data_IF_186483659808
#
_entry.id   IF_186483659808
#
_cell.length_a   1.000
_cell.length_b   1.000
_cell.length_c   1.000
_cell.angle_alpha   90.00
_cell.angle_beta   90.00
_cell.angle_gamma   90.00
#
_symmetry.space_group_name_H-M   'P 1'
#
loop_
_entity.id
_entity.type
_entity.pdbx_description
1 polymer ?
#
# COMPACT_ATOMS: atom_id res chain seq x y z
N UNK A 1 -33.80 27.59 36.87
CA UNK A 1 -32.90 26.34 35.54
C UNK A 1 -33.24 26.42 34.04
N UNK A 2 -32.69 27.45 33.27
CA UNK A 2 -32.91 27.63 32.37
C UNK A 2 -32.35 26.64 31.11
N UNK A 3 -33.61 25.81 30.64
CA UNK A 3 -33.31 24.77 29.89
C UNK A 3 -32.37 25.27 28.59
N UNK A 4 -31.00 24.77 28.11
CA UNK A 4 -30.87 25.53 27.09
C UNK A 4 -31.50 24.57 26.19
N UNK A 5 -31.60 25.39 24.56
CA UNK A 5 -31.80 25.03 22.93
C UNK A 5 -30.86 23.62 22.88
N UNK A 6 -31.87 22.62 23.14
CA UNK A 6 -31.61 21.06 22.50
C UNK A 6 -31.56 21.23 20.62
N UNK A 7 -29.82 21.22 20.69
CA UNK A 7 -30.04 21.73 18.67
C UNK A 7 -30.84 20.49 18.23
N UNK A 8 -31.43 20.96 17.52
CA UNK A 8 -32.35 19.97 16.76
C UNK A 8 -31.12 19.07 15.75
N UNK A 9 -31.24 18.07 16.05
CA UNK A 9 -30.94 17.62 14.97
C UNK A 9 -31.01 17.56 13.48
N UNK A 10 -30.51 18.30 12.29
CA UNK A 10 -30.46 18.92 11.47
C UNK A 10 -31.51 17.44 10.61
N UNK A 11 -32.42 18.00 10.00
CA UNK A 11 -33.37 17.17 9.15
C UNK A 11 -32.34 16.14 8.17
N UNK A 12 -32.76 14.70 8.09
CA UNK A 12 -31.63 14.14 7.15
C UNK A 12 -31.64 14.30 4.96
N UNK A 13 -30.89 14.90 4.40
CA UNK A 13 -31.81 15.09 3.32
C UNK A 13 -32.12 13.78 2.59
N UNK A 14 -33.21 13.92 2.32
CA UNK A 14 -34.38 12.96 1.70
C UNK A 14 -33.58 12.19 0.68
N UNK A 15 -32.68 12.89 0.11
CA UNK A 15 -32.03 12.35 -1.30
C UNK A 15 -30.55 12.71 -1.44
N UNK A 16 -29.68 11.77 -1.76
CA UNK A 16 -28.34 12.12 -1.69
C UNK A 16 -27.43 11.69 -0.19
N UNK A 17 -25.80 11.75 -0.34
CA UNK A 17 -25.37 11.31 0.67
C UNK A 17 -25.57 12.65 2.01
N UNK A 18 -25.74 11.81 2.96
CA UNK A 18 -25.50 12.78 4.33
C UNK A 18 -24.17 13.55 4.14
N UNK A 19 -23.70 14.66 4.54
CA UNK A 19 -22.92 15.31 4.72
C UNK A 19 -21.56 14.84 5.73
N UNK A 20 -22.63 14.20 6.68
CA UNK A 20 -21.42 12.69 7.36
C UNK A 20 -21.02 11.83 6.71
N UNK A 21 -21.60 11.45 5.92
CA UNK A 21 -21.21 10.05 5.17
C UNK A 21 -20.33 10.83 3.80
N UNK A 22 -20.49 11.71 3.42
CA UNK A 22 -19.37 12.53 2.51
C UNK A 22 -18.04 12.39 3.13
N UNK A 23 -17.99 13.50 4.21
CA UNK A 23 -16.87 13.78 4.70
C UNK A 23 -16.12 12.60 5.29
N UNK A 24 -16.93 11.37 6.45
CA UNK A 24 -16.13 10.04 6.36
C UNK A 24 -15.05 9.29 5.10
N UNK A 25 -15.89 9.69 4.06
CA UNK A 25 -15.52 8.44 2.55
C UNK A 25 -13.69 9.41 2.55
N UNK A 26 -13.91 11.11 2.61
CA UNK A 26 -12.89 11.79 2.52
C UNK A 26 -11.80 11.34 3.54
N UNK A 27 -12.24 11.43 4.48
CA UNK A 27 -10.81 11.59 5.54
C UNK A 27 -10.82 9.93 5.64
N UNK A 28 -11.55 8.47 5.16
CA UNK A 28 -10.93 7.73 5.43
C UNK A 28 -9.91 7.47 4.29
N UNK A 29 -9.95 7.79 2.65
CA UNK A 29 -9.17 7.88 1.48
C UNK A 29 -8.20 8.75 1.94
N UNK A 30 -7.81 9.68 2.33
CA UNK A 30 -6.75 10.56 2.76
C UNK A 30 -6.06 9.45 3.95
N UNK A 31 -6.67 9.65 4.82
CA UNK A 31 -6.01 8.20 5.92
C UNK A 31 -5.07 7.21 5.56
N UNK A 32 -5.40 6.59 4.19
CA UNK A 32 -5.05 5.18 3.80
C UNK A 32 -3.81 5.53 3.05
N UNK A 33 -3.91 6.77 2.26
CA UNK A 33 -3.04 7.42 1.55
C UNK A 33 -1.77 7.83 2.58
N UNK A 34 -2.62 8.53 3.37
CA UNK A 34 -1.18 9.05 4.75
C UNK A 34 -0.24 8.15 5.42
N UNK A 35 -1.24 7.01 5.79
CA UNK A 35 -0.46 5.47 6.32
C UNK A 35 0.51 5.14 5.51
N UNK A 36 0.32 5.11 4.23
CA UNK A 36 0.77 4.46 3.34
C UNK A 36 2.61 4.91 3.28
N UNK A 37 1.92 6.56 2.78
CA UNK A 37 3.11 7.73 2.51
C UNK A 37 4.11 7.48 3.47
N UNK A 38 3.64 7.36 5.38
CA UNK A 38 4.85 7.44 5.94
C UNK A 38 5.50 6.43 5.89
N UNK A 39 4.85 5.05 5.96
CA UNK A 39 5.46 3.90 5.22
C UNK A 39 6.86 3.95 4.05
N UNK A 40 6.43 4.28 3.20
CA UNK A 40 7.00 4.65 1.73
C UNK A 40 8.26 5.59 2.31
N UNK A 41 8.15 6.46 3.22
CA UNK A 41 9.24 7.58 3.75
C UNK A 41 10.18 6.71 4.33
N UNK A 42 9.71 6.36 5.50
CA UNK A 42 10.58 5.27 6.05
C UNK A 42 11.67 4.18 5.38
N UNK A 43 10.88 3.55 4.30
CA UNK A 43 11.35 2.89 3.43
C UNK A 43 12.23 3.40 2.79
N UNK A 44 12.16 4.36 1.93
CA UNK A 44 12.88 6.19 0.78
C UNK A 44 13.93 6.12 1.86
N UNK A 45 14.01 6.39 3.48
CA UNK A 45 15.21 7.17 4.74
C UNK A 45 15.96 6.05 4.75
N UNK A 46 15.47 4.89 4.99
CA UNK A 46 15.83 3.63 5.70
C UNK A 46 17.48 3.79 5.20
N UNK A 47 18.10 3.35 6.58
CA UNK A 47 19.62 2.96 6.60
C UNK A 47 20.46 4.16 6.16
N UNK A 48 19.38 5.28 5.79
CA UNK A 48 20.43 6.81 5.40
C UNK A 48 21.85 7.42 6.58
N UNK A 49 21.17 6.84 7.72
CA UNK A 49 21.99 7.35 8.86
C UNK A 49 21.75 6.78 10.28
N UNK A 50 22.89 7.02 11.09
CA UNK A 50 22.81 6.21 12.38
C UNK A 50 21.92 6.79 13.11
N UNK A 51 20.83 6.99 12.91
CA UNK A 51 19.38 7.53 13.59
C UNK A 51 18.81 6.26 14.50
N UNK A 52 17.83 5.98 15.94
CA UNK A 52 17.25 5.80 15.65
C UNK A 52 15.81 5.28 15.04
N UNK A 53 15.35 3.96 14.60
CA UNK A 53 14.63 3.22 13.41
C UNK A 53 15.29 3.39 12.80
N UNK A 54 16.26 4.67 11.89
CA UNK A 54 16.93 4.06 10.23
C UNK A 54 18.06 3.09 10.17
N UNK A 55 18.62 2.97 11.19
CA UNK A 55 19.99 1.93 11.62
C UNK A 55 19.03 0.74 11.50
N UNK A 56 17.84 0.61 11.84
CA UNK A 56 17.14 -1.01 11.72
C UNK A 56 16.17 -1.10 10.57
N UNK A 57 16.52 0.06 9.88
CA UNK A 57 15.61 -0.59 8.75
C UNK A 57 16.77 -0.22 7.53
N UNK A 58 17.00 -1.58 7.13
CA UNK A 58 18.01 -1.62 6.30
C UNK A 58 17.12 -2.87 5.21
N UNK A 59 17.67 -3.23 3.85
CA UNK A 59 17.41 -3.89 3.18
C UNK A 59 18.18 -5.32 3.13
N UNK A 60 19.28 -5.34 3.62
CA UNK A 60 19.96 -6.90 3.94
C UNK A 60 21.50 -5.94 4.74
N UNK A 61 21.51 -7.18 5.75
CA UNK A 61 23.06 -6.76 6.34
C UNK A 61 23.63 -8.21 6.13
N UNK A 62 25.03 -7.75 5.79
CA UNK A 62 25.66 -8.51 4.96
C UNK A 62 27.17 -9.24 6.43
N UNK A 63 27.15 -9.88 7.23
CA UNK A 63 28.35 -9.87 8.66
C UNK A 63 29.51 -10.63 7.84
N UNK A 64 30.90 -10.36 7.91
CA UNK A 64 31.77 -10.75 7.69
C UNK A 64 32.85 -10.97 8.92
N UNK A 65 31.86 -11.03 10.24
CA UNK A 65 32.82 -11.57 11.48
C UNK A 65 33.64 -12.82 11.35
N UNK A 66 33.46 -13.84 10.78
CA UNK A 66 33.89 -15.08 10.85
C UNK A 66 34.29 -15.29 9.24
N UNK A 67 35.33 -14.67 8.82
CA UNK A 67 35.72 -14.70 7.43
C UNK A 67 37.17 -15.82 7.54
N UNK A 68 37.64 -15.96 8.74
CA UNK A 68 38.60 -17.04 8.69
C UNK A 68 38.48 -18.20 9.57
N UNK A 69 38.63 -19.21 9.04
CA UNK A 69 37.74 -20.46 9.34
C UNK A 69 38.97 -20.78 10.94
N UNK A 70 38.13 -21.11 11.52
CA UNK A 70 38.54 -21.67 13.31
C UNK A 70 39.52 -22.34 13.48
N UNK A 71 39.74 -22.98 12.14
CA UNK A 71 41.35 -24.19 12.27
C UNK A 71 42.59 -23.80 12.43
N UNK A 72 42.41 -21.81 12.72
CA UNK A 72 44.46 -21.38 12.98
C UNK A 72 43.58 -21.24 14.38
N UNK A 73 45.13 -21.46 15.55
CA UNK A 73 45.18 -21.25 16.89
C UNK A 73 45.33 -19.15 16.77
N UNK A 74 44.29 -18.65 17.89
CA UNK A 74 44.10 -17.41 17.97
C UNK A 74 43.80 -16.68 17.14
N UNK A 75 42.49 -16.61 16.87
CA UNK A 75 41.08 -15.85 16.06
C UNK A 75 41.18 -14.47 16.68
N UNK A 76 41.44 -14.37 17.76
CA UNK A 76 41.14 -13.44 18.51
C UNK A 76 42.28 -11.81 18.10
N UNK A 77 43.55 -12.67 18.11
CA UNK A 77 44.65 -12.03 17.27
C UNK A 77 44.22 -10.92 15.99
N UNK A 78 43.50 -11.77 15.04
CA UNK A 78 43.11 -11.52 14.19
C UNK A 78 42.48 -11.06 13.55
N UNK A 79 41.14 -11.08 14.14
CA UNK A 79 40.03 -9.73 14.40
C UNK A 79 40.70 -8.60 14.63
N UNK A 80 41.87 -8.95 15.48
CA UNK A 80 42.86 -7.55 16.00
C UNK A 80 43.27 -6.83 14.48
N UNK A 81 43.76 -7.82 13.88
CA UNK A 81 44.25 -7.18 12.25
C UNK A 81 43.29 -7.24 11.36
N UNK A 82 42.43 -7.89 11.30
CA UNK A 82 41.19 -7.68 10.63
C UNK A 82 41.11 -5.76 10.43
N UNK A 83 40.63 -5.53 11.94
CA UNK A 83 40.24 -4.09 12.27
C UNK A 83 41.29 -3.09 11.75
N UNK A 84 42.76 -3.47 11.60
CA UNK A 84 43.92 -3.03 11.26
C UNK A 84 44.04 -2.86 9.69
N UNK A 85 43.55 -3.41 9.14
CA UNK A 85 42.86 -3.51 7.73
C UNK A 85 42.37 -2.08 6.89
N UNK A 86 41.42 -2.34 8.39
CA UNK A 86 39.73 -1.60 7.48
C UNK A 86 38.53 -2.28 7.63
N UNK A 87 38.78 -3.45 7.72
CA UNK A 87 37.27 -4.42 7.61
C UNK A 87 36.67 -4.05 8.41
N UNK A 88 35.29 -3.78 8.50
CA UNK A 88 34.47 -4.02 9.13
C UNK A 88 33.31 -5.24 9.42
N UNK A 89 32.94 -5.35 10.75
CA UNK A 89 32.06 -6.43 11.01
C UNK A 89 31.08 -6.65 10.19
N UNK A 90 30.34 -5.55 9.63
CA UNK A 90 29.02 -5.75 8.70
C UNK A 90 28.91 -4.49 8.21
N UNK A 91 28.11 -4.89 6.89
CA UNK A 91 27.24 -4.20 6.19
C UNK A 91 25.90 -3.75 5.58
N UNK A 92 25.26 -2.95 5.62
CA UNK A 92 23.71 -2.54 5.89
C UNK A 92 23.69 -2.12 4.51
N UNK A 93 22.98 -2.41 3.83
CA UNK A 93 22.47 -2.11 2.65
C UNK A 93 21.07 -0.71 2.38
N UNK A 94 21.15 0.55 2.34
CA UNK A 94 19.78 1.32 2.25
C UNK A 94 19.41 0.96 0.54
N UNK A 95 18.60 2.42 0.49
CA UNK A 95 18.01 2.23 -0.98
C UNK A 95 18.65 3.31 -2.00
N UNK A 96 19.80 4.00 -0.58
CA UNK A 96 21.05 5.14 -1.47
C UNK A 96 22.20 4.89 -1.03
N UNK A 97 22.30 4.26 -0.13
CA UNK A 97 23.57 4.29 0.33
C UNK A 97 23.51 2.61 1.01
N UNK A 98 24.95 2.37 1.67
CA UNK A 98 25.63 1.77 2.42
C UNK A 98 25.72 2.38 3.67
N UNK A 99 25.89 1.44 5.09
CA UNK A 99 26.39 1.68 6.14
C UNK A 99 26.81 0.50 6.79
N UNK A 100 28.35 0.60 7.26
CA UNK A 100 29.17 0.30 7.96
C UNK A 100 29.55 -0.13 9.40
N UNK A 101 29.70 -1.29 9.80
CA UNK A 101 30.27 -0.73 11.06
C UNK A 101 31.13 -2.18 12.23
N UNK A 102 31.19 -2.13 13.54
CA UNK A 102 31.43 -3.23 14.33
C UNK A 102 30.46 -3.76 15.04
N UNK A 103 30.53 -5.33 15.14
CA UNK A 103 29.27 -5.69 16.06
C UNK A 103 29.40 -4.69 17.99
N UNK A 104 30.47 -4.83 18.33
CA UNK A 104 30.18 -3.77 19.75
C UNK A 104 30.07 -2.32 19.43
N UNK A 105 30.30 -1.21 18.30
CA UNK A 105 30.16 -0.48 19.24
C UNK A 105 28.74 0.49 17.32
N UNK A 106 28.33 -0.89 17.08
CA UNK A 106 27.63 -0.30 16.11
C UNK A 106 27.80 0.48 14.64
N UNK A 107 26.66 1.11 13.85
CA UNK A 107 27.26 1.77 12.94
C UNK A 107 28.16 2.82 13.15
N UNK A 108 29.51 2.75 12.30
CA UNK A 108 30.72 3.85 12.88
C UNK A 108 30.74 4.84 11.39
N UNK A 109 30.27 4.43 10.48
CA UNK A 109 30.12 4.96 9.08
C UNK A 109 28.88 4.61 7.96
N UNK A 110 28.23 5.66 7.63
CA UNK A 110 27.69 5.51 6.55
C UNK A 110 28.38 6.64 4.93
N UNK A 111 27.57 5.56 3.94
CA UNK A 111 28.09 6.56 2.83
C UNK A 111 27.11 7.76 2.29
N UNK A 112 27.45 8.94 1.64
CA UNK A 112 26.75 9.72 1.05
C UNK A 112 25.62 9.03 0.34
N UNK A 113 24.36 9.42 0.48
CA UNK A 113 23.11 9.08 -0.59
C UNK A 113 23.94 9.12 -2.05
N UNK A 114 23.55 8.49 -2.70
CA UNK A 114 23.66 8.36 -4.50
C UNK A 114 22.40 8.05 -5.02
N UNK A 115 22.44 8.63 -5.87
CA UNK A 115 20.91 8.51 -7.10
C UNK A 115 21.52 7.43 -7.85
N UNK A 116 20.22 6.40 -7.78
CA UNK A 116 20.28 5.15 -8.45
C UNK A 116 21.51 4.19 -7.90
N UNK A 117 21.72 4.21 -6.82
CA UNK A 117 22.27 3.42 -5.91
C UNK A 117 21.99 2.16 -6.22
N UNK A 118 23.04 1.06 -6.38
CA UNK A 118 23.22 -0.82 -6.15
C UNK A 118 24.44 -0.35 -5.64
N UNK A 119 24.51 -1.78 -4.88
CA UNK A 119 25.61 -2.21 -3.95
C UNK A 119 26.62 -3.07 -4.67
N UNK A 120 27.63 -2.91 -4.82
CA UNK A 120 28.85 -3.32 -5.48
C UNK A 120 29.82 -4.21 -4.14
N UNK A 121 29.16 -5.38 -3.75
CA UNK A 121 30.07 -6.07 -2.94
C UNK A 121 31.63 -5.79 -3.10
N UNK A 122 32.42 -6.26 -4.63
CA UNK A 122 33.47 -6.63 -5.11
C UNK A 122 34.27 -5.19 -4.89
N UNK A 123 33.81 -4.32 -5.07
CA UNK A 123 34.25 -2.53 -5.40
C UNK A 123 34.23 -1.98 -3.92
N UNK A 124 33.18 -2.11 -3.12
CA UNK A 124 33.36 -1.64 -1.34
C UNK A 124 34.53 -2.60 -1.04
N UNK A 125 34.67 -4.03 -0.56
CA UNK A 125 35.67 -4.36 -0.23
C UNK A 125 37.37 -4.85 -0.73
N UNK A 126 37.48 -4.43 -2.36
CA UNK A 126 38.62 -4.28 -2.54
C UNK A 126 39.40 -2.80 -2.44
N UNK A 127 37.99 -1.86 -2.28
CA UNK A 127 38.42 -0.35 -1.80
C UNK A 127 39.37 -0.85 -0.99
N UNK A 128 38.78 -1.22 0.51
CA UNK A 128 39.43 -1.25 2.15
C UNK A 128 40.63 -2.12 1.85
N UNK A 129 40.82 -3.21 0.68
CA UNK A 129 42.01 -3.74 1.02
C UNK A 129 43.10 -3.48 -0.15
N UNK A 130 43.77 -2.56 0.60
CA UNK A 130 45.68 -2.20 0.05
C UNK A 130 45.77 -2.94 -1.65
N UNK A 131 45.40 -4.26 -1.67
CA UNK A 131 46.04 -5.39 -2.46
C UNK A 131 44.64 -5.23 -3.88
N UNK A 132 45.15 -4.69 -4.98
CA UNK A 132 44.25 -4.74 -6.31
C UNK A 132 44.47 -6.04 -6.86
N UNK A 133 43.64 -7.11 -5.74
CA UNK A 133 43.49 -8.50 -6.24
C UNK A 133 41.98 -8.86 -6.89
N UNK A 134 42.65 -9.06 -8.23
CA UNK A 134 41.19 -9.20 -9.33
C UNK A 134 40.97 -10.60 -9.01
N UNK A 135 39.96 -10.88 -8.12
CA UNK A 135 39.58 -12.32 -7.99
C UNK A 135 38.73 -12.58 -9.36
N UNK A 136 38.69 -14.10 -9.99
CA UNK A 136 38.06 -14.11 -10.84
C UNK A 136 36.81 -15.07 -10.31
N UNK A 137 35.59 -13.90 -9.83
CA UNK A 137 34.34 -14.31 -9.72
C UNK A 137 33.47 -15.61 -10.08
N UNK A 138 32.85 -17.07 -9.91
CA UNK A 138 32.68 -17.71 -10.59
C UNK A 138 31.03 -16.64 -11.56
N UNK A 139 30.95 -17.36 -12.29
CA UNK A 139 29.06 -16.84 -13.46
C UNK A 139 28.57 -16.67 -12.43
N UNK A 140 28.09 -17.51 -11.50
CA UNK A 140 26.91 -17.40 -10.97
C UNK A 140 26.80 -16.28 -9.67
N UNK A 141 28.26 -15.68 -9.38
CA UNK A 141 28.00 -14.69 -8.75
C UNK A 141 28.07 -12.80 -8.97
N UNK A 142 27.99 -13.37 -10.79
CA UNK A 142 28.39 -12.22 -11.78
C UNK A 142 27.06 -12.24 -12.50
N UNK A 143 26.02 -13.39 -12.12
CA UNK A 143 24.58 -13.22 -13.05
C UNK A 143 23.74 -12.05 -11.69
N UNK A 144 24.21 -12.86 -10.36
CA UNK A 144 23.42 -12.25 -9.51
C UNK A 144 23.78 -10.91 -9.33
N UNK A 145 24.77 -10.79 -9.18
CA UNK A 145 25.09 -8.86 -9.30
C UNK A 145 24.47 -7.89 -10.48
N UNK A 146 24.60 -8.77 -12.04
CA UNK A 146 24.13 -7.92 -12.87
C UNK A 146 22.33 -7.76 -12.41
N UNK A 147 21.99 -8.69 -12.14
CA UNK A 147 20.62 -8.97 -11.80
C UNK A 147 20.53 -8.30 -10.24
N UNK A 148 21.11 -8.01 -9.50
CA UNK A 148 21.42 -6.77 -8.28
C UNK A 148 21.31 -5.15 -8.84
N UNK A 149 21.73 -5.16 -9.50
CA UNK A 149 22.24 -3.40 -10.36
C UNK A 149 21.16 -3.11 -11.13
N UNK A 150 20.35 -4.19 -12.18
CA UNK A 150 19.18 -3.91 -12.71
C UNK A 150 18.12 -3.50 -11.47
N UNK A 151 17.76 -4.72 -10.76
CA UNK A 151 16.41 -4.13 -10.00
C UNK A 151 16.49 -3.11 -8.71
N UNK A 152 17.99 -3.12 -8.25
CA UNK A 152 18.22 -1.56 -7.47
C UNK A 152 17.61 -0.38 -8.08
N UNK A 153 18.10 -0.32 -9.57
CA UNK A 153 18.10 0.84 -10.12
C UNK A 153 16.12 1.09 -11.06
N UNK A 154 15.46 -0.14 -10.98
CA UNK A 154 14.10 -0.46 -11.09
C UNK A 154 13.23 -0.11 -9.81
N UNK A 155 13.83 -0.55 -8.77
CA UNK A 155 13.67 -0.50 -6.82
C UNK A 155 13.69 0.83 -6.82
N UNK A 156 14.43 1.64 -7.10
CA UNK A 156 14.67 3.13 -6.77
C UNK A 156 14.23 3.82 -7.48
N UNK A 157 13.92 3.86 -8.91
CA UNK A 157 12.53 4.72 -9.80
C UNK A 157 10.82 4.59 -9.00
N UNK A 158 11.04 2.98 -8.75
CA UNK A 158 9.48 2.89 -8.51
C UNK A 158 9.28 3.27 -7.18
N UNK A 159 9.65 3.17 -6.06
CA UNK A 159 10.00 3.47 -4.69
C UNK A 159 9.60 5.32 -4.65
N UNK A 160 10.39 5.91 -5.42
CA UNK A 160 10.31 7.53 -5.96
C UNK A 160 9.27 7.58 -6.39
N UNK A 161 8.47 7.41 -6.96
CA UNK A 161 7.93 7.82 -8.15
C UNK A 161 6.62 7.08 -7.35
N UNK A 162 6.28 5.74 -6.65
CA UNK A 162 5.06 5.62 -5.77
C UNK A 162 5.07 6.76 -4.63
N UNK A 163 6.07 7.24 -4.07
CA UNK A 163 5.80 7.49 -3.04
C UNK A 163 5.55 9.24 -3.27
N UNK A 164 5.66 9.51 -4.66
CA UNK A 164 5.43 11.23 -4.98
C UNK A 164 4.13 11.09 -5.13
N UNK A 165 3.73 9.89 -6.16
CA UNK A 165 2.03 9.75 -6.40
C UNK A 165 0.96 9.52 -5.12
N UNK A 166 1.42 8.30 -4.38
CA UNK A 166 0.82 8.28 -2.76
C UNK A 166 0.49 9.89 -2.29
N UNK A 167 1.72 10.72 -2.52
CA UNK A 167 1.77 12.13 -1.45
C UNK A 167 0.75 12.50 -2.00
N UNK A 168 0.88 12.67 -3.41
CA UNK A 168 0.05 13.91 -4.45
C UNK A 168 -1.40 13.57 -4.31
N UNK A 169 -1.84 11.90 -4.09
CA UNK A 169 -3.07 10.97 -3.72
C UNK A 169 -3.94 11.60 -2.15
N UNK A 170 -3.30 12.14 -1.34
CA UNK A 170 -3.70 12.10 -0.29
C UNK A 170 -4.35 13.43 -0.38
N UNK A 171 -4.10 15.00 -1.27
CA UNK A 171 -5.04 15.54 -1.60
C UNK A 171 -5.62 15.47 -2.50
N UNK A 172 -5.25 14.77 -3.27
CA UNK A 172 -6.39 14.65 -4.58
C UNK A 172 -7.38 13.81 -4.26
N UNK A 173 -7.55 12.50 -3.54
CA UNK A 173 -8.04 11.24 -3.17
C UNK A 173 -9.34 11.74 -2.47
N UNK A 174 -9.59 12.90 -1.74
CA UNK A 174 -10.76 13.36 -1.24
C UNK A 174 -11.57 13.91 -1.93
N UNK A 175 -10.76 14.61 -3.08
CA UNK A 175 -11.34 15.42 -4.47
C UNK A 175 -11.95 14.42 -5.63
N UNK A 176 -12.22 13.23 -5.17
CA UNK A 176 -12.63 12.18 -5.82
C UNK A 176 -14.13 11.84 -5.55
N UNK A 177 -14.15 12.33 -4.10
CA UNK A 177 -16.01 11.93 -3.39
C UNK A 177 -16.84 13.04 -3.78
N UNK A 178 -17.96 12.66 -4.43
CA UNK A 178 -18.88 13.70 -4.67
C UNK A 178 -20.36 13.42 -3.75
N UNK A 179 -21.08 14.66 -3.07
CA UNK A 179 -21.99 14.66 -2.21
C UNK A 179 -23.61 13.78 -2.56
N UNK A 180 -23.21 14.17 -4.19
CA UNK A 180 -24.60 13.35 -5.30
C UNK A 180 -24.21 12.61 -6.47
N UNK A 181 -23.83 11.33 -6.12
CA UNK A 181 -22.86 10.49 -7.12
C UNK A 181 -24.37 9.65 -8.10
N UNK A 182 -24.11 9.48 -9.55
CA UNK A 182 -24.97 9.16 -10.47
C UNK A 182 -25.86 8.00 -10.09
N UNK A 183 -25.89 7.62 -8.91
CA UNK A 183 -26.71 6.48 -8.37
C UNK A 183 -27.67 7.01 -7.38
N UNK A 184 -27.73 8.58 -6.54
CA UNK A 184 -28.74 8.96 -5.62
C UNK A 184 -30.02 9.98 -6.63
N UNK A 185 -30.21 9.41 -7.94
CA UNK A 185 -31.12 10.27 -8.73
C UNK A 185 -32.33 9.74 -7.39
N UNK A 186 -33.28 10.83 -7.32
CA UNK A 186 -34.90 10.57 -6.52
C UNK A 186 -35.70 10.49 -7.70
N UNK A 187 -36.75 9.39 -7.38
CA UNK A 187 -38.08 9.43 -7.72
C UNK A 187 -38.49 10.84 -8.67
N UNK A 188 -38.86 11.68 -7.54
CA UNK A 188 -39.95 12.75 -7.81
C UNK A 188 -38.42 13.80 -9.06
N UNK A 189 -39.14 14.60 -9.70
CA UNK A 189 -38.87 15.10 -10.78
C UNK A 189 -38.10 16.49 -9.93
N UNK A 190 -39.53 17.28 -9.15
CA UNK A 190 -39.21 18.12 -8.44
C UNK A 190 -37.73 18.22 -7.86
N UNK A 191 -37.65 17.09 -6.81
CA UNK A 191 -36.12 17.27 -6.51
C UNK A 191 -35.15 17.18 -6.72
N UNK A 192 -35.25 16.92 -8.17
CA UNK A 192 -33.79 16.58 -9.17
C UNK A 192 -33.50 17.91 -10.11
N UNK A 193 -34.79 18.70 -9.88
CA UNK A 193 -34.65 19.83 -10.59
C UNK A 193 -33.66 21.00 -9.59
N UNK A 194 -34.27 20.84 -8.47
CA UNK A 194 -33.85 21.79 -7.30
C UNK A 194 -31.92 21.64 -6.94
N UNK A 195 -31.74 20.64 -7.58
CA UNK A 195 -30.70 20.08 -7.27
C UNK A 195 -29.99 19.16 -7.87
N UNK A 196 -29.04 19.24 -8.90
CA UNK A 196 -29.41 18.24 -10.06
C UNK A 196 -28.26 17.35 -9.73
N UNK A 197 -28.70 16.00 -9.92
CA UNK A 197 -27.16 15.03 -9.64
C UNK A 197 -26.44 15.51 -11.03
N UNK A 198 -25.23 14.52 -10.56
CA UNK A 198 -23.83 15.09 -11.63
C UNK A 198 -24.48 14.37 -13.13
N UNK A 199 -23.72 14.45 -14.19
CA UNK A 199 -24.12 14.02 -15.62
C UNK A 199 -23.27 12.38 -15.38
N UNK A 200 -23.80 11.66 -15.38
CA UNK A 200 -22.92 10.51 -15.57
C UNK A 200 -21.58 10.07 -16.64
N UNK A 201 -21.98 10.53 -17.66
CA UNK A 201 -20.60 10.56 -18.30
C UNK A 201 -19.17 11.37 -17.77
N UNK A 202 -19.91 12.70 -17.72
CA UNK A 202 -18.72 13.76 -17.00
C UNK A 202 -18.31 13.75 -16.03
N UNK A 203 -19.09 12.65 -15.00
CA UNK A 203 -18.59 12.35 -13.39
C UNK A 203 -17.46 11.37 -13.94
N UNK A 204 -17.91 10.34 -14.77
CA UNK A 204 -17.28 9.34 -14.73
C UNK A 204 -15.50 9.61 -15.42
N UNK A 205 -15.73 10.02 -16.72
CA UNK A 205 -14.49 10.64 -17.76
C UNK A 205 -14.06 11.96 -16.63
N UNK A 206 -14.39 12.46 -16.27
CA UNK A 206 -13.83 13.68 -15.85
C UNK A 206 -13.09 13.46 -14.12
N UNK A 207 -13.81 12.73 -13.36
CA UNK A 207 -13.23 12.33 -11.81
C UNK A 207 -12.86 11.03 -11.74
N UNK A 208 -13.96 9.97 -12.18
CA UNK A 208 -13.67 9.00 -11.37
C UNK A 208 -12.67 8.15 -12.18
N UNK A 209 -12.44 8.11 -13.40
CA UNK A 209 -11.76 7.12 -14.46
C UNK A 209 -10.40 8.32 -14.08
N UNK A 210 -9.96 9.03 -14.12
CA UNK A 210 -8.36 9.79 -13.85
C UNK A 210 -8.03 9.51 -12.54
N UNK A 211 -8.74 9.64 -11.23
CA UNK A 211 -8.61 9.18 -9.96
C UNK A 211 -8.06 7.60 -10.25
N UNK A 212 -8.57 6.61 -10.75
CA UNK A 212 -8.75 5.12 -10.52
C UNK A 212 -7.43 4.93 -11.24
N UNK A 213 -7.28 5.27 -12.27
CA UNK A 213 -6.04 5.27 -13.40
C UNK A 213 -5.04 5.34 -12.33
N UNK A 214 -4.96 6.68 -11.71
CA UNK A 214 -3.93 7.30 -10.71
C UNK A 214 -3.62 6.49 -9.55
N UNK A 215 -4.89 6.48 -9.07
CA UNK A 215 -4.17 5.08 -7.50
C UNK A 215 -4.09 3.63 -8.16
N UNK A 216 -4.42 3.04 -9.35
CA UNK A 216 -4.06 1.66 -9.90
C UNK A 216 -2.09 2.48 -9.91
N UNK A 217 -1.93 2.99 -10.84
CA UNK A 217 -0.38 3.54 -11.35
C UNK A 217 0.45 3.37 -9.78
N UNK A 218 -0.22 4.09 -8.78
CA UNK A 218 0.40 4.11 -7.76
C UNK A 218 0.64 2.46 -6.72
N UNK A 219 -0.15 2.02 -7.03
CA UNK A 219 -0.43 0.50 -6.33
C UNK A 219 0.59 -0.67 -6.69
N UNK A 220 0.27 -0.37 -8.44
CA UNK A 220 0.76 -1.21 -9.21
C UNK A 220 2.45 -1.34 -8.80
N UNK A 221 3.33 0.32 -8.90
CA UNK A 221 4.38 0.94 -8.88
C UNK A 221 4.58 0.32 -7.37
N UNK A 222 3.84 0.59 -6.24
CA UNK A 222 4.47 0.35 -4.85
C UNK A 222 4.89 -1.16 -5.00
N UNK A 223 3.90 -2.07 -5.42
CA UNK A 223 3.54 -3.63 -5.40
C UNK A 223 4.74 -4.13 -6.21
N UNK A 224 4.83 -3.61 -7.30
CA UNK A 224 6.26 -4.34 -8.14
C UNK A 224 7.50 -3.84 -7.50
N UNK A 225 7.59 -2.27 -7.43
CA UNK A 225 8.84 -2.64 -6.09
C UNK A 225 9.32 -3.35 -4.67
N UNK A 226 8.06 -3.23 -4.44
CA UNK A 226 8.03 -4.42 -3.08
C UNK A 226 8.37 -5.90 -3.48
N UNK A 227 7.95 -6.23 -4.18
CA UNK A 227 7.95 -7.84 -4.78
C UNK A 227 9.56 -7.98 -5.46
N UNK A 228 9.99 -6.95 -6.34
CA UNK A 228 11.31 -6.96 -6.89
C UNK A 228 12.25 -6.68 -6.02
N UNK A 229 12.46 -5.83 -4.96
CA UNK A 229 13.13 -5.50 -4.00
C UNK A 229 13.32 -6.93 -2.91
N UNK A 230 12.26 -7.39 -2.20
CA UNK A 230 12.02 -8.74 -1.71
C UNK A 230 12.38 -10.08 -2.55
N UNK A 231 12.34 -10.29 -3.79
CA UNK A 231 12.41 -11.64 -4.49
C UNK A 231 14.33 -11.10 -4.61
N UNK A 232 14.50 -10.08 -5.36
CA UNK A 232 16.25 -9.00 -5.21
C UNK A 232 17.27 -10.26 -3.48
N UNK A 233 16.55 -9.49 -2.70
CA UNK A 233 17.54 -9.83 -1.95
C UNK A 233 17.50 -11.49 -0.83
N UNK A 234 16.38 -11.79 -1.29
CA UNK A 234 16.39 -13.40 -1.09
C UNK A 234 17.63 -13.76 -2.02
N UNK A 235 17.73 -13.92 -3.35
CA UNK A 235 18.33 -14.35 -4.15
C UNK A 235 20.21 -13.90 -3.83
N UNK A 236 19.74 -12.68 -3.21
CA UNK A 236 21.32 -12.18 -2.93
C UNK A 236 21.76 -13.20 -1.65
N UNK A 237 21.02 -12.90 -0.80
CA UNK A 237 20.94 -13.60 0.41
C UNK A 237 21.36 -15.46 0.08
N UNK A 238 20.75 -15.64 -0.65
CA UNK A 238 20.95 -17.12 -0.91
C UNK A 238 22.32 -17.44 -1.76
N UNK A 239 23.09 -16.55 -2.43
CA UNK A 239 23.94 -16.87 -2.91
C UNK A 239 25.29 -15.84 -2.15
N UNK A 240 25.25 -15.60 -1.01
CA UNK A 240 25.81 -15.13 0.11
C UNK A 240 26.59 -16.47 0.75
N UNK A 241 25.27 -16.99 1.35
CA UNK A 241 25.36 -17.79 2.23
C UNK A 241 25.31 -19.28 1.77
N UNK A 242 24.82 -19.96 0.34
CA UNK A 242 24.76 -21.21 0.05
C UNK A 242 25.79 -20.85 -1.41
N UNK A 243 26.71 -20.01 -1.33
CA UNK A 243 27.61 -20.54 -2.42
C UNK A 243 29.08 -21.29 -1.80
N UNK A 244 29.86 -21.99 -3.07
CA UNK A 244 30.60 -23.13 -2.59
C UNK A 244 31.93 -22.34 -1.99
N UNK A 245 32.08 -21.03 -1.38
CA UNK A 245 33.17 -20.27 -1.28
C UNK A 245 33.11 -20.72 0.46
N UNK A 246 34.55 -21.23 0.99
CA UNK A 246 34.99 -21.52 2.08
C UNK A 246 34.81 -19.94 3.08
N UNK A 247 34.10 -19.08 2.68
CA UNK A 247 34.14 -18.07 3.33
C UNK A 247 32.83 -17.58 4.02
N UNK A 248 33.01 -17.79 5.61
CA UNK A 248 31.72 -18.09 6.33
C UNK A 248 31.17 -16.67 6.39
N UNK A 249 30.82 -16.51 5.37
CA UNK A 249 29.74 -14.88 5.39
C UNK A 249 28.36 -14.93 5.51
N UNK A 250 28.08 -14.41 6.48
CA UNK A 250 26.20 -14.51 7.00
C UNK A 250 25.23 -13.59 6.21
N UNK A 251 24.69 -13.76 5.41
CA UNK A 251 23.69 -12.54 5.05
C UNK A 251 22.22 -12.57 5.74
N UNK A 252 21.68 -11.39 6.25
CA UNK A 252 20.18 -11.24 6.85
C UNK A 252 19.65 -10.22 6.32
N UNK A 253 18.56 -10.50 6.29
CA UNK A 253 17.22 -9.71 5.58
C UNK A 253 16.62 -8.82 6.36
N UNK A 254 16.49 -7.39 6.18
CA UNK A 254 16.07 -6.68 7.04
C UNK A 254 14.41 -6.53 7.46
N UNK A 255 13.78 -7.63 8.18
CA UNK A 255 12.61 -7.65 8.57
C UNK A 255 11.74 -6.46 8.40
N UNK A 256 12.08 -5.14 9.40
CA UNK A 256 11.80 -4.26 9.08
C UNK A 256 11.49 -3.92 8.36
N UNK A 257 12.00 -2.89 7.22
CA UNK A 257 12.55 -2.87 6.22
C UNK A 257 11.59 -3.71 5.10
N UNK A 258 11.24 -4.52 5.14
CA UNK A 258 10.32 -5.79 4.52
C UNK A 258 8.55 -5.82 5.01
N UNK A 259 8.40 -5.37 6.44
CA UNK A 259 7.50 -4.80 7.27
C UNK A 259 6.74 -3.53 6.51
N UNK A 260 8.03 -2.61 6.64
CA UNK A 260 7.26 -1.65 6.42
C UNK A 260 6.68 -1.09 4.37
N UNK A 261 7.67 -1.75 3.60
CA UNK A 261 6.98 -1.67 2.04
C UNK A 261 6.18 -2.44 2.06
N UNK A 262 5.77 -3.75 2.72
CA UNK A 262 4.47 -4.81 2.70
C UNK A 262 3.56 -3.80 3.46
N UNK A 263 3.70 -3.48 4.27
CA UNK A 263 2.33 -2.23 5.26
C UNK A 263 2.05 -1.13 4.23
N UNK A 264 3.21 -0.46 3.56
CA UNK A 264 3.04 0.34 2.86
C UNK A 264 1.80 0.04 1.49
N UNK A 265 2.30 -0.97 0.78
CA UNK A 265 1.96 -1.27 -0.63
C UNK A 265 0.30 -2.09 0.18
N UNK A 266 0.18 -2.58 1.24
CA UNK A 266 -1.28 -3.32 1.24
C UNK A 266 -1.87 -2.15 1.50
N UNK A 267 -1.70 -1.17 2.20
CA UNK A 267 -2.76 0.62 2.32
C UNK A 267 -3.08 1.20 0.61
N UNK A 268 -2.22 1.38 -0.13
CA UNK A 268 -2.13 1.76 -1.33
C UNK A 268 -2.78 0.39 -2.35
N UNK A 269 -2.88 -0.44 -2.11
CA UNK A 269 -3.57 -1.61 -2.68
C UNK A 269 -5.34 -1.33 -2.06
N UNK A 270 -5.19 -1.54 -0.63
CA UNK A 270 -6.55 -1.07 -0.27
C UNK A 270 -7.25 -0.15 -0.57
N UNK A 271 -6.24 1.63 -0.90
CA UNK A 271 -6.65 2.63 -1.26
C UNK A 271 -7.56 2.36 -2.69
N UNK A 272 -6.60 1.43 -3.74
CA UNK A 272 -7.62 1.49 -4.57
C UNK A 272 -8.37 0.77 -4.97
N UNK A 273 -9.12 -0.67 -4.01
CA UNK A 273 -10.10 -1.32 -4.54
C UNK A 273 -10.87 -0.42 -3.77
N UNK A 274 -10.48 0.67 -2.71
CA UNK A 274 -11.67 1.78 -2.59
C UNK A 274 -12.41 2.25 -3.12
N UNK A 275 -11.26 2.77 -4.44
CA UNK A 275 -11.42 3.82 -5.63
C UNK A 275 -12.12 3.66 -6.95
N UNK A 276 -11.83 1.63 -7.02
CA UNK A 276 -12.10 1.13 -8.07
C UNK A 276 -14.03 0.75 -7.88
N UNK A 277 -14.44 0.52 -6.39
CA UNK A 277 -15.52 -0.10 -6.11
C UNK A 277 -15.99 1.38 -5.99
N UNK A 278 -16.10 2.78 -5.85
CA UNK A 278 -16.52 4.16 -6.20
C UNK A 278 -16.98 4.02 -7.18
N UNK A 279 -15.57 3.85 -8.34
CA UNK A 279 -16.24 4.26 -9.45
C UNK A 279 -16.77 3.25 -10.43
N UNK A 280 -16.92 1.91 -10.04
CA UNK A 280 -17.99 0.50 -10.22
C UNK A 280 -19.46 0.94 -9.87
N UNK A 281 -19.07 1.87 -8.22
CA UNK A 281 -21.08 1.99 -7.96
C UNK A 281 -21.59 3.39 -9.38
N UNK A 282 -20.68 4.32 -9.21
CA UNK A 282 -21.11 5.17 -10.23
C UNK A 282 -21.45 4.45 -11.49
N UNK A 283 -20.61 3.79 -12.00
CA UNK A 283 -20.61 3.49 -13.41
C UNK A 283 -22.18 2.76 -13.60
N UNK A 284 -22.37 1.49 -12.91
CA UNK A 284 -22.73 -0.06 -12.73
C UNK A 284 -24.64 0.60 -12.33
N UNK A 285 -23.94 1.17 -10.68
CA UNK A 285 -25.84 1.51 -9.75
C UNK A 285 -26.00 2.69 -10.52
N UNK A 286 -25.26 3.84 -10.87
CA UNK A 286 -26.11 4.73 -11.81
C UNK A 286 -26.46 4.67 -13.08
N UNK A 287 -26.41 3.58 -14.04
CA UNK A 287 -27.59 3.01 -14.78
C UNK A 287 -28.61 2.22 -14.79
N UNK A 288 -28.43 1.55 -13.57
CA UNK A 288 -29.74 0.91 -13.45
C UNK A 288 -30.65 1.93 -12.40
N UNK A 289 -30.00 3.00 -11.60
CA UNK A 289 -30.99 3.57 -10.85
C UNK A 289 -31.61 4.97 -11.89
N UNK A 290 -30.97 5.03 -13.51
CA UNK A 290 -31.67 5.52 -14.72
C UNK A 290 -32.74 4.79 -15.32
N UNK A 291 -32.56 3.35 -15.43
CA UNK A 291 -33.27 2.50 -16.03
C UNK A 291 -34.66 2.49 -15.51
N UNK A 292 -34.62 2.41 -13.73
CA UNK A 292 -35.68 2.45 -12.75
C UNK A 292 -36.60 3.75 -13.15
N UNK A 293 -35.69 4.57 -13.53
CA UNK A 293 -37.02 6.15 -13.35
C UNK A 293 -37.30 6.14 -14.50
N UNK A 294 -36.96 5.43 -15.24
CA UNK A 294 -37.76 5.53 -17.18
C UNK A 294 -38.83 4.45 -17.14
N UNK A 295 -38.83 3.61 -15.85
CA UNK A 295 -40.20 2.59 -15.96
C UNK A 295 -41.22 2.92 -15.29
N UNK A 296 -40.91 4.02 -14.00
CA UNK A 296 -41.84 4.76 -13.51
C UNK A 296 -42.65 5.88 -13.99
N UNK A 297 -42.75 6.40 -15.45
CA UNK A 297 -43.15 7.89 -15.66
C UNK A 297 -44.87 8.11 -15.44
N UNK A 298 -45.17 7.50 -14.76
CA UNK A 298 -46.80 7.67 -15.30
C UNK A 298 -47.92 7.75 -13.39
N UNK A 299 -47.14 7.38 -12.41
CA UNK A 299 -47.88 7.31 -11.21
C UNK A 299 -47.92 8.54 -10.98
N UNK A 300 -47.23 9.83 -11.00
CA UNK A 300 -47.68 11.29 -10.22
C UNK A 300 -47.99 12.19 -10.95
N UNK A 301 -49.06 12.10 -11.93
CA UNK A 301 -49.52 13.52 -12.20
C UNK A 301 -51.08 13.35 -11.88
N UNK A 302 -51.50 12.36 -11.04
CA UNK A 302 -53.10 12.46 -10.70
C UNK A 302 -52.95 12.88 -9.24
N UNK A 303 -52.56 13.60 -8.45
CA UNK A 303 -53.26 14.27 -7.24
C UNK A 303 -53.10 15.88 -7.52
N UNK A 304 -54.13 16.47 -7.78
CA UNK A 304 -54.35 18.33 -8.13
C UNK A 304 -55.80 17.68 -7.42
N UNK A 305 -56.03 18.08 -6.37
CA UNK A 305 -57.52 18.51 -5.81
C UNK A 305 -58.55 16.72 -5.13
N UNK A 306 -58.63 16.89 -4.38
CA UNK A 306 -59.83 16.17 -3.56
C UNK A 306 -59.25 15.93 -1.60
N UNK A 307 -60.49 16.23 -1.22
CA UNK A 307 -61.24 16.57 0.01
C UNK A 307 -61.00 15.15 0.70
N UNK A 308 -60.66 14.69 1.45
CA UNK A 308 -61.68 13.57 2.23
C UNK A 308 -60.70 12.02 3.36
N UNK A 309 -60.90 12.52 3.93
CA UNK A 309 -60.48 10.94 5.31
C UNK A 309 -60.15 9.89 4.58
N UNK A 310 -59.24 9.15 4.98
CA UNK A 310 -59.23 7.65 5.18
C UNK A 310 -57.56 7.27 5.58
N UNK A 311 -57.62 6.34 6.30
CA UNK A 311 -56.24 5.90 6.91
C UNK A 311 -55.70 5.05 6.45
N UNK A 312 -54.84 4.64 6.16
CA UNK A 312 -53.99 3.17 5.45
C UNK A 312 -53.74 2.45 5.96
N UNK A 313 -54.37 1.38 6.06
CA UNK A 313 -53.78 0.00 6.26
C UNK A 313 -52.22 -0.51 5.88
N UNK A 314 -51.54 -1.08 6.45
CA UNK A 314 -50.68 -1.32 6.21
C UNK A 314 -50.49 -2.79 5.85
N UNK A 315 -50.03 -3.19 4.16
CA UNK A 315 -50.49 -4.76 3.46
C UNK A 315 -48.49 -5.28 3.96
N UNK A 316 -48.66 -6.14 5.01
CA UNK A 316 -47.45 -7.15 5.29
C UNK A 316 -47.50 -7.51 4.14
N UNK A 317 -46.48 -7.66 3.94
CA UNK A 317 -45.85 -8.37 2.66
C UNK A 317 -44.87 -10.42 3.24
N UNK A 318 -45.73 -10.84 3.81
CA UNK A 318 -45.16 -12.59 3.81
C UNK A 318 -44.01 -13.20 3.03
N UNK A 319 -43.04 -13.90 3.66
CA UNK A 319 -41.93 -14.31 2.66
C UNK A 319 -42.65 -15.96 2.45
N UNK A 320 -42.56 -16.43 1.12
CA UNK A 320 -42.54 -17.98 0.74
C UNK A 320 -41.56 -18.76 1.57
N UNK A 321 -41.86 -19.59 2.44
CA UNK A 321 -41.31 -21.20 2.87
C UNK A 321 -40.42 -21.55 2.51
N UNK A 322 -39.90 -22.00 3.70
CA UNK A 322 -38.48 -23.09 3.99
C UNK A 322 -39.62 -24.31 3.80
N UNK A 323 -38.80 -26.00 3.73
CA UNK A 323 -39.24 -27.25 3.41
C UNK A 323 -39.82 -27.54 4.71
N UNK A 324 -41.32 -28.36 4.11
CA UNK A 324 -41.99 -29.20 4.87
C UNK A 324 -40.97 -30.99 5.61
N UNK A 325 -41.45 -31.59 6.66
CA UNK A 325 -40.87 -32.88 6.53
C UNK A 325 -42.23 -33.92 6.73
N UNK A 326 -42.32 -34.69 6.10
CA UNK A 326 -43.35 -35.74 5.72
C UNK A 326 -43.60 -36.49 6.72
N UNK A 327 -44.74 -37.10 7.14
CA UNK A 327 -45.09 -37.68 8.44
C UNK A 327 -45.49 -39.34 7.95
N UNK A 328 -44.63 -40.15 8.26
CA UNK A 328 -44.59 -41.75 8.06
C UNK A 328 -45.75 -41.94 9.63
N UNK A 329 -46.78 -43.00 8.86
CA UNK A 329 -47.57 -43.81 9.47
C UNK A 329 -47.15 -45.26 10.11
N UNK A 330 -47.30 -45.02 11.62
CA UNK A 330 -46.93 -46.49 12.34
C UNK A 330 -47.94 -47.08 13.14
N UNK A 331 -48.75 -48.02 12.46
CA UNK A 331 -49.81 -49.05 12.55
C UNK A 331 -49.35 -50.19 13.21
N UNK A 332 -49.53 -50.90 14.16
CA UNK A 332 -49.63 -52.22 14.61
C UNK A 332 -49.55 -52.49 16.46
N UNK A 333 -50.52 -53.51 16.78
CA UNK A 333 -51.00 -54.38 17.96
C UNK A 333 -49.83 -54.65 17.94
#
# INVERSE_FOLDING_TARGET
MAALPRFRKGERPVYGRSRSKVLRHRILRSFLHLIAFIFLLLVVIGNVSNRPVLRQTYFMKIDLSDIVPLSVPNAVLINSIARSIGLHDFYQVGLWNFCEGYNNEGITFCSSPKTLYWFNPVEIILSELLAGASIALPSDITDALDLARAASHWMFGLFITGTVLTFILIFLSPLAVSSRPPQTISPDPGVNRLHPPHRRRTFIFLRAIPFTIFTFLTALFTTVATVIATVMFIIFKNVFTNGSYDLNIHAELGTRMLVFMWIATAFNLFAFIVELGSCCAACCRGRKARKQLKQHPEDSTTTGTATGTHTPEMHEKSSPHSRSPTTTTEDTR
#
